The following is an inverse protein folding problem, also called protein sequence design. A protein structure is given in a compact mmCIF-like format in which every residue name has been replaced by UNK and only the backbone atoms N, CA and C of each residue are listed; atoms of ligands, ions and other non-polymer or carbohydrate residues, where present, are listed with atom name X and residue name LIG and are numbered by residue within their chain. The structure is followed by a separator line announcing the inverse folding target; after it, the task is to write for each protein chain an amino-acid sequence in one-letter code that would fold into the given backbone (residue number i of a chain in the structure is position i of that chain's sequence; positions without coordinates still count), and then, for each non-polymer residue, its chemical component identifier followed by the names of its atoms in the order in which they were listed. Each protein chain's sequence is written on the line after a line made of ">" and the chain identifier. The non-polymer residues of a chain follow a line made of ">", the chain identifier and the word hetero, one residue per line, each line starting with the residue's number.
data_IF_421417568752
#
_entry.id   IF_421417568752
#
_cell.length_a   1.000
_cell.length_b   1.000
_cell.length_c   1.000
_cell.angle_alpha   90.00
_cell.angle_beta   90.00
_cell.angle_gamma   90.00
#
_symmetry.space_group_name_H-M   'P 1'
#
loop_
_entity.id
_entity.type
_entity.pdbx_description
1 polymer ?
#
# COMPACT_ATOMS: atom_id res chain seq x y z
N UNK A 1 -11.70 9.65 -18.32
CA UNK A 1 -10.13 9.86 -18.27
C UNK A 1 -9.35 8.74 -18.97
N UNK A 2 -9.04 8.65 -19.95
CA UNK A 2 -7.96 8.02 -20.69
C UNK A 2 -6.86 7.53 -20.00
N UNK A 3 -6.51 6.58 -19.32
CA UNK A 3 -5.04 6.14 -18.61
C UNK A 3 -4.10 6.12 -19.80
N UNK A 4 -3.07 7.38 -19.41
CA UNK A 4 -1.97 7.37 -20.12
C UNK A 4 -1.10 6.10 -20.93
N UNK A 5 -0.96 6.00 -22.23
CA UNK A 5 -0.69 4.81 -22.91
C UNK A 5 0.95 4.82 -22.08
N UNK A 6 1.09 3.36 -21.43
CA UNK A 6 2.35 3.32 -20.82
C UNK A 6 3.66 2.47 -21.84
N UNK A 7 4.92 3.24 -21.94
CA UNK A 7 5.37 2.59 -22.54
C UNK A 7 6.19 1.63 -21.81
N UNK A 8 7.06 0.77 -22.56
CA UNK A 8 7.48 -0.74 -21.60
C UNK A 8 8.57 -0.59 -20.54
N UNK A 9 9.13 0.58 -20.31
CA UNK A 9 10.23 1.50 -19.08
C UNK A 9 9.24 1.97 -18.24
N UNK A 10 8.45 2.35 -18.00
CA UNK A 10 7.44 2.79 -16.80
C UNK A 10 6.65 1.73 -16.02
N UNK A 11 6.77 1.14 -15.21
CA UNK A 11 6.16 -0.20 -14.57
C UNK A 11 6.20 0.31 -12.97
N UNK A 12 6.51 2.33 -12.59
CA UNK A 12 6.59 2.85 -11.28
C UNK A 12 6.13 3.79 -11.43
N UNK A 13 4.72 4.27 -11.08
CA UNK A 13 4.04 5.28 -10.73
C UNK A 13 4.42 6.08 -9.65
N UNK A 14 4.70 7.30 -9.57
CA UNK A 14 5.72 8.24 -8.16
C UNK A 14 3.94 8.72 -7.66
N UNK A 15 4.20 9.05 -5.95
CA UNK A 15 3.41 9.52 -5.67
C UNK A 15 4.32 10.71 -5.13
N UNK A 16 3.73 12.24 -5.89
CA UNK A 16 3.92 13.33 -5.06
C UNK A 16 3.43 13.05 -3.18
N UNK A 17 4.73 13.10 -2.50
CA UNK A 17 4.28 13.54 -1.06
C UNK A 17 4.94 14.59 -0.18
N UNK A 18 5.75 14.67 -0.27
CA UNK A 18 6.90 15.51 0.20
C UNK A 18 8.41 15.98 -0.35
N UNK A 19 8.64 16.80 -0.61
CA UNK A 19 10.19 16.59 -0.86
C UNK A 19 11.22 16.10 -0.01
N UNK A 20 12.57 15.19 -0.62
CA UNK A 20 13.18 14.61 -0.16
C UNK A 20 12.71 13.30 0.13
N UNK A 21 11.27 12.88 0.01
CA UNK A 21 10.88 11.57 0.11
C UNK A 21 10.01 10.59 -1.34
N UNK A 22 10.77 9.84 -2.02
CA UNK A 22 10.14 9.02 -3.18
C UNK A 22 9.44 8.19 -2.42
N UNK A 23 8.18 8.03 -3.13
CA UNK A 23 6.82 7.29 -3.18
C UNK A 23 6.12 6.86 -4.55
N UNK A 24 5.75 5.83 -4.53
CA UNK A 24 5.05 5.10 -5.74
C UNK A 24 4.65 3.89 -5.49
N UNK A 25 4.08 3.68 -6.76
CA UNK A 25 3.48 1.97 -6.67
C UNK A 25 4.09 1.75 -8.32
N UNK A 26 4.11 -0.22 -7.83
CA UNK A 26 4.11 -0.87 -9.11
C UNK A 26 2.71 -1.10 -9.68
N UNK A 27 3.01 -1.36 -11.61
CA UNK A 27 2.43 -1.26 -12.10
C UNK A 27 2.08 -2.88 -13.26
N UNK A 28 1.34 -3.65 -13.39
CA UNK A 28 1.02 -4.18 -14.41
C UNK A 28 1.92 -3.62 -16.09
N UNK A 29 2.87 -3.79 -16.33
CA UNK A 29 3.14 -3.22 -17.25
C UNK A 29 3.82 -4.41 -18.51
N UNK A 30 2.92 -6.16 -18.31
CA UNK A 30 3.04 -6.45 -19.47
C UNK A 30 2.15 -7.27 -19.52
N UNK A 31 0.25 -7.45 -19.99
CA UNK A 31 -0.28 -8.31 -19.57
C UNK A 31 -1.16 -9.59 -20.66
N UNK A 32 -0.21 -10.53 -19.97
CA UNK A 32 -0.59 -12.21 -20.53
C UNK A 32 -2.11 -12.83 -19.86
N UNK A 33 -2.22 -14.10 -20.47
CA UNK A 33 -3.33 -14.66 -19.67
C UNK A 33 -2.83 -15.28 -18.13
N UNK A 34 -1.87 -15.21 -17.92
CA UNK A 34 -1.53 -15.55 -16.53
C UNK A 34 -2.07 -14.36 -16.00
N UNK A 35 -2.46 -14.47 -14.32
CA UNK A 35 -3.01 -13.68 -13.01
C UNK A 35 -1.90 -12.90 -12.66
N UNK A 36 -0.67 -13.44 -12.97
CA UNK A 36 0.94 -12.62 -12.38
C UNK A 36 1.53 -12.14 -13.10
N UNK A 37 0.86 -12.19 -14.68
CA UNK A 37 1.78 -11.05 -15.24
C UNK A 37 2.26 -9.80 -15.29
N UNK A 38 3.19 -9.20 -15.40
CA UNK A 38 3.40 -7.80 -14.98
C UNK A 38 4.01 -7.90 -13.79
N UNK A 39 4.77 -6.75 -12.91
CA UNK A 39 5.46 -6.35 -12.07
C UNK A 39 4.92 -7.22 -10.30
N UNK A 40 4.96 -8.04 -9.80
CA UNK A 40 4.56 -9.04 -8.81
C UNK A 40 6.22 -9.07 -8.19
N UNK A 41 6.35 -8.46 -7.01
CA UNK A 41 7.57 -8.74 -5.95
C UNK A 41 6.82 -9.38 -5.10
N UNK A 42 5.71 -9.96 -4.99
CA UNK A 42 5.48 -11.11 -3.50
C UNK A 42 5.25 -12.42 -3.55
N UNK A 43 5.83 -12.63 -2.51
CA UNK A 43 6.57 -14.13 -2.64
C UNK A 43 5.59 -15.66 -2.00
N UNK A 44 4.40 -14.72 -1.82
CA UNK A 44 3.49 -15.85 -0.77
C UNK A 44 2.18 -15.64 -1.49
N UNK A 45 2.24 -15.14 -2.86
CA UNK A 45 1.07 -15.58 -3.48
C UNK A 45 0.90 -17.00 -4.63
N UNK A 46 1.66 -17.38 -4.78
CA UNK A 46 1.80 -18.80 -4.89
C UNK A 46 2.31 -18.69 -7.32
N UNK A 47 2.83 -17.14 -7.14
CA UNK A 47 3.29 -16.56 -8.40
C UNK A 47 4.95 -17.68 -8.53
N UNK A 48 5.52 -18.44 -9.48
CA UNK A 48 6.77 -18.86 -9.78
C UNK A 48 7.84 -18.13 -9.44
N UNK A 49 8.46 -18.53 -8.82
CA UNK A 49 10.02 -17.78 -7.78
C UNK A 49 10.86 -17.00 -8.63
N UNK A 50 10.94 -17.93 -9.73
CA UNK A 50 12.06 -17.04 -10.97
C UNK A 50 11.15 -15.70 -11.50
N UNK A 51 9.94 -15.97 -11.67
CA UNK A 51 8.75 -14.23 -11.59
C UNK A 51 9.23 -13.26 -10.87
N UNK A 52 9.30 -13.86 -9.45
CA UNK A 52 9.05 -12.64 -8.48
C UNK A 52 10.77 -11.94 -8.47
N UNK A 53 11.31 -13.00 -8.20
CA UNK A 53 12.67 -12.95 -8.55
C UNK A 53 13.47 -11.78 -9.13
N UNK A 54 12.86 -12.13 -10.87
CA UNK A 54 12.83 -11.34 -11.96
C UNK A 54 12.79 -9.72 -11.50
N UNK A 55 11.56 -9.83 -11.31
CA UNK A 55 10.67 -8.63 -10.85
C UNK A 55 11.25 -7.68 -9.66
N UNK A 56 11.66 -8.28 -8.89
CA UNK A 56 12.62 -7.50 -7.72
C UNK A 56 13.71 -7.08 -7.87
N UNK A 57 14.68 -7.67 -8.93
CA UNK A 57 15.94 -7.45 -9.56
C UNK A 57 15.44 -5.84 -10.63
N UNK A 58 14.42 -6.08 -11.56
CA UNK A 58 14.10 -4.82 -12.21
C UNK A 58 13.80 -3.60 -11.44
N UNK A 59 13.09 -3.97 -10.00
CA UNK A 59 12.58 -2.93 -9.86
C UNK A 59 13.45 -2.24 -8.66
N UNK A 60 14.53 -3.18 -7.91
CA UNK A 60 16.18 -2.72 -7.70
C UNK A 60 16.76 -1.93 -8.81
N UNK A 61 16.60 -2.50 -9.96
CA UNK A 61 17.42 -1.02 -10.81
C UNK A 61 16.87 -0.41 -10.74
N UNK A 62 15.68 -0.06 -11.61
CA UNK A 62 14.63 1.16 -11.59
C UNK A 62 14.69 2.13 -10.22
N UNK A 63 15.15 2.03 -9.14
CA UNK A 63 15.23 2.36 -8.35
C UNK A 63 16.59 3.27 -7.86
N UNK A 64 17.30 1.96 -7.71
CA UNK A 64 18.68 2.17 -7.51
C UNK A 64 19.20 1.80 -6.50
N UNK A 65 17.84 1.43 -5.57
CA UNK A 65 17.97 0.72 -4.12
C UNK A 65 18.49 -1.11 -4.12
N UNK A 66 20.05 -1.49 -3.51
CA UNK A 66 20.00 -2.79 -3.47
C UNK A 66 18.48 -3.86 -3.20
N UNK A 67 18.70 -4.63 -3.49
CA UNK A 67 17.34 -5.85 -2.86
C UNK A 67 17.55 -5.92 -1.44
N UNK A 68 18.28 -5.79 -0.80
CA UNK A 68 18.56 -6.02 0.43
C UNK A 68 18.00 -5.00 1.50
N UNK A 69 17.78 -3.98 0.89
CA UNK A 69 17.55 -2.46 1.60
C UNK A 69 16.26 -2.16 0.82
N UNK A 70 15.24 -3.53 0.41
CA UNK A 70 14.25 -3.24 -0.19
C UNK A 70 13.17 -3.65 0.99
N UNK A 71 12.38 -3.20 1.82
CA UNK A 71 11.54 -4.57 2.71
C UNK A 71 10.11 -4.80 2.71
N UNK A 72 9.83 -5.89 2.30
CA UNK A 72 8.53 -6.62 1.61
C UNK A 72 8.40 -7.24 2.67
N UNK A 73 7.06 -7.07 4.13
CA UNK A 73 6.45 -7.51 5.03
C UNK A 73 5.88 -8.94 4.58
N UNK A 74 5.75 -9.87 5.02
CA UNK A 74 4.58 -10.62 5.06
C UNK A 74 3.04 -10.51 5.48
N UNK A 75 2.08 -9.66 5.05
CA UNK A 75 1.19 -9.07 5.24
C UNK A 75 -0.07 -10.29 6.21
N UNK A 76 -0.38 -10.07 6.64
CA UNK A 76 -1.23 -10.83 7.06
C UNK A 76 -3.46 -10.37 7.45
N UNK A 77 -3.14 -9.30 7.16
CA UNK A 77 -4.28 -7.94 7.73
C UNK A 77 -4.39 -8.02 9.21
N UNK A 78 -3.45 -7.88 9.60
CA UNK A 78 -3.28 -7.62 11.30
C UNK A 78 -3.07 -6.13 11.13
N UNK A 79 -3.32 -5.42 12.58
CA UNK A 79 -3.22 -4.07 12.77
C UNK A 79 -1.31 -3.90 13.42
N UNK A 80 -0.89 -4.59 13.00
CA UNK A 80 0.61 -4.54 13.78
C UNK A 80 2.06 -4.22 12.52
N UNK A 81 2.41 -3.02 13.25
CA UNK A 81 3.96 -1.92 12.79
C UNK A 81 4.89 -2.24 13.20
N UNK A 82 5.88 -2.70 12.21
CA UNK A 82 7.25 -2.77 12.54
C UNK A 82 8.30 -1.11 12.77
N UNK A 83 8.95 -1.01 13.25
CA UNK A 83 10.34 -0.32 12.90
C UNK A 83 11.29 -0.65 12.75
N UNK A 84 11.50 -0.38 11.08
CA UNK A 84 12.71 -0.63 10.63
C UNK A 84 13.99 0.10 11.43
N UNK A 85 15.36 -0.01 11.81
CA UNK A 85 16.38 0.84 12.55
C UNK A 85 17.53 0.11 12.26
N UNK A 86 17.51 -0.65 11.49
CA UNK A 86 19.04 -1.17 10.93
C UNK A 86 18.53 -2.16 9.88
N UNK A 87 20.11 -2.54 8.45
CA UNK A 87 19.96 -3.08 7.78
C UNK A 87 21.00 -4.27 7.88
N UNK A 88 21.28 -5.62 7.78
CA UNK A 88 19.99 -6.27 7.25
C UNK A 88 18.77 -6.34 8.75
N UNK A 89 17.27 -6.77 7.72
CA UNK A 89 16.16 -6.69 8.65
C UNK A 89 15.81 -7.98 8.98
N UNK A 90 15.86 -8.72 10.25
CA UNK A 90 15.61 -10.08 10.36
C UNK A 90 13.76 -10.69 9.78
N UNK A 91 13.50 -11.70 9.57
CA UNK A 91 12.19 -12.01 8.88
C UNK A 91 11.34 -12.59 10.19
N UNK A 92 12.02 -12.03 11.26
CA UNK A 92 10.81 -12.49 12.26
C UNK A 92 9.77 -11.10 12.90
N UNK A 93 10.91 -10.18 12.52
CA UNK A 93 10.52 -8.37 12.32
C UNK A 93 9.15 -8.16 11.86
N UNK A 94 9.17 -8.99 10.26
CA UNK A 94 8.51 -8.33 9.27
C UNK A 94 7.48 -9.57 8.87
N UNK A 95 7.44 -10.21 9.75
CA UNK A 95 6.41 -11.64 9.38
C UNK A 95 5.24 -11.30 10.28
N UNK A 96 4.30 -11.45 9.50
CA UNK A 96 2.80 -11.26 10.15
C UNK A 96 2.68 -9.66 10.70
N UNK A 97 3.54 -8.28 10.14
CA UNK A 97 3.06 -7.20 10.33
C UNK A 97 2.19 -6.64 8.57
N UNK A 98 1.22 -5.70 9.27
CA UNK A 98 0.78 -5.01 8.03
C UNK A 98 1.16 -3.33 7.51
N UNK A 99 2.76 -2.71 8.75
CA UNK A 99 2.86 -1.93 8.29
C UNK A 99 4.29 -1.68 8.80
N UNK A 100 4.83 -0.76 8.16
CA UNK A 100 6.49 -0.44 8.45
C UNK A 100 6.42 0.92 8.66
N UNK A 101 7.49 1.76 9.60
CA UNK A 101 8.09 2.80 9.87
C UNK A 101 9.73 2.59 9.64
N UNK A 102 10.20 3.72 9.56
CA UNK A 102 11.61 3.67 9.32
C UNK A 102 12.26 5.45 9.37
N UNK A 103 13.63 5.54 9.47
CA UNK A 103 14.26 6.69 9.52
C UNK A 103 15.21 6.71 8.78
N UNK A 104 15.50 5.36 8.42
CA UNK A 104 16.58 5.09 8.19
C UNK A 104 16.43 5.58 5.82
N UNK A 105 17.45 6.30 5.09
CA UNK A 105 17.67 7.03 4.06
C UNK A 105 18.09 5.20 3.46
N UNK A 106 17.77 5.54 1.88
CA UNK A 106 18.12 4.66 1.25
C UNK A 106 17.73 3.38 1.43
N UNK A 107 16.79 3.60 1.78
CA UNK A 107 16.01 1.66 2.28
C UNK A 107 14.75 2.52 1.68
N UNK A 108 13.89 1.61 1.24
CA UNK A 108 12.66 1.14 0.40
C UNK A 108 11.57 0.36 1.43
N UNK A 109 10.83 0.83 2.07
CA UNK A 109 9.60 0.13 2.89
C UNK A 109 8.48 0.13 1.76
N UNK A 110 7.53 -1.17 1.88
CA UNK A 110 6.98 -0.73 1.23
C UNK A 110 5.87 -2.21 1.22
N UNK A 111 4.61 -2.08 0.90
CA UNK A 111 3.21 -3.20 1.11
C UNK A 111 2.64 -3.56 -0.27
N UNK A 112 2.38 -4.66 0.07
CA UNK A 112 2.10 -5.37 -1.38
C UNK A 112 0.21 -5.61 -1.37
N UNK A 113 -0.54 -5.24 -2.07
CA UNK A 113 -2.04 -5.29 -2.37
C UNK A 113 -2.15 -5.52 -3.51
N UNK A 114 -3.88 -6.32 -3.48
CA UNK A 114 -4.55 -6.14 -4.85
C UNK A 114 -6.32 -5.95 -3.99
N UNK A 115 -6.45 -4.77 -4.45
CA UNK A 115 -8.12 -4.05 -3.57
C UNK A 115 -7.68 -3.57 -2.43
N UNK A 116 -7.06 -4.28 -1.67
CA UNK A 116 -6.74 -3.19 -0.06
C UNK A 116 -6.33 -2.22 -0.19
N UNK A 117 -6.68 -0.72 0.56
CA UNK A 117 -5.99 0.43 0.27
C UNK A 117 -4.63 0.67 0.77
N UNK A 118 -3.37 0.75 0.08
CA UNK A 118 -2.09 1.08 0.39
C UNK A 118 -2.12 2.15 1.22
N UNK A 119 -1.59 2.66 2.35
CA UNK A 119 -1.03 3.90 2.83
C UNK A 119 0.30 4.56 2.86
N UNK A 120 0.70 5.26 2.19
CA UNK A 120 2.08 6.01 2.23
C UNK A 120 2.13 7.18 3.31
N UNK A 121 3.18 7.31 3.92
CA UNK A 121 2.62 8.45 5.02
C UNK A 121 4.54 9.21 5.22
N UNK A 122 4.61 10.29 5.63
CA UNK A 122 6.01 10.81 5.68
C UNK A 122 5.25 12.12 6.64
N UNK A 123 6.55 12.18 7.21
CA UNK A 123 7.35 13.48 7.95
C UNK A 123 8.40 13.81 7.44
N UNK A 124 8.64 14.37 6.46
CA UNK A 124 9.72 15.03 5.69
C UNK A 124 11.21 15.92 6.73
N UNK A 125 10.11 16.83 6.83
CA UNK A 125 11.07 17.47 8.56
C UNK A 125 11.86 16.53 9.28
N UNK A 126 11.20 16.29 9.57
CA UNK A 126 11.89 14.73 10.92
C UNK A 126 12.49 13.76 10.33
N UNK A 127 12.29 13.34 8.88
CA UNK A 127 12.63 12.35 8.53
C UNK A 127 12.40 10.88 8.65
N UNK A 128 11.22 11.35 9.16
CA UNK A 128 10.30 9.80 9.56
C UNK A 128 9.29 8.92 8.28
N UNK A 129 9.41 8.31 8.00
CA UNK A 129 8.29 7.75 6.84
C UNK A 129 7.60 6.43 7.49
N UNK A 130 6.80 6.11 6.64
CA UNK A 130 5.55 4.75 6.73
C UNK A 130 4.82 4.77 5.61
N UNK A 131 4.45 3.04 5.74
CA UNK A 131 3.42 2.10 4.95
C UNK A 131 2.68 1.31 5.75
N UNK A 132 1.36 1.15 5.17
CA UNK A 132 0.79 0.88 6.10
C UNK A 132 -0.49 -0.31 4.65
N UNK A 133 -0.65 -1.33 5.34
CA UNK A 133 -1.34 -2.32 4.35
C UNK A 133 -2.96 -2.25 4.92
N UNK A 134 -3.84 -1.68 4.41
CA UNK A 134 -5.14 -1.42 4.87
C UNK A 134 -6.61 -1.94 4.73
N UNK A 135 -6.28 -3.29 4.84
CA UNK A 135 -7.07 -4.16 4.31
C UNK A 135 -8.27 -4.08 5.03
N UNK A 136 -9.72 -4.64 5.04
CA UNK A 136 -10.61 -4.29 6.27
C UNK A 136 -10.32 -4.55 6.93
N UNK A 137 -9.96 -5.63 7.55
CA UNK A 137 -9.72 -6.35 9.13
C UNK A 137 -8.73 -5.21 10.06
N UNK A 138 -7.75 -4.91 8.96
CA UNK A 138 -6.53 -4.12 9.51
C UNK A 138 -6.50 -2.84 9.60
N UNK A 139 -7.71 -2.36 8.69
CA UNK A 139 -7.92 -0.77 9.18
C UNK A 139 -9.10 -1.07 10.28
N UNK A 140 -10.15 -2.27 10.30
CA UNK A 140 -11.10 -2.14 11.46
C UNK A 140 -10.43 -2.41 13.03
N UNK A 141 -8.97 -2.56 13.07
CA UNK A 141 -7.95 -3.01 13.90
C UNK A 141 -6.80 -1.85 13.93
N UNK A 142 -7.02 -0.99 12.94
CA UNK A 142 -6.54 0.37 13.19
C UNK A 142 -4.87 0.61 12.85
N UNK A 143 -4.54 -0.61 12.14
CA UNK A 143 -3.72 0.00 11.51
C UNK A 143 -2.35 1.01 10.91
N UNK A 144 -3.77 1.79 10.50
CA UNK A 144 -3.20 3.23 10.00
C UNK A 144 -2.67 4.22 11.44
N UNK A 145 -3.46 3.76 12.57
CA UNK A 145 -3.46 4.10 14.05
C UNK A 145 -1.99 4.00 14.74
N UNK A 146 -1.50 2.81 14.48
CA UNK A 146 -0.21 2.17 14.72
C UNK A 146 0.70 2.28 14.02
N UNK A 147 0.28 2.27 12.55
CA UNK A 147 1.84 3.33 12.04
C UNK A 147 1.92 4.45 12.23
N UNK A 148 0.74 5.51 12.22
CA UNK A 148 1.31 6.91 12.91
C UNK A 148 1.71 7.24 14.73
N UNK A 149 1.28 5.88 15.04
CA UNK A 149 1.56 6.44 16.55
C UNK A 149 3.03 5.73 16.96
N UNK A 150 3.60 4.30 15.22
CA UNK A 150 4.87 4.21 15.48
C UNK A 150 5.77 5.66 14.54
N UNK A 151 5.59 6.06 13.67
CA UNK A 151 5.95 7.68 13.45
C UNK A 151 6.34 8.62 14.65
N UNK A 152 5.50 8.51 15.33
CA UNK A 152 5.31 9.75 16.24
C UNK A 152 5.88 9.33 18.01
N UNK A 153 6.72 7.71 17.86
CA UNK A 153 7.74 7.16 18.45
C UNK A 153 9.20 7.44 17.90
N UNK A 154 9.05 7.65 16.27
CA UNK A 154 10.16 7.94 16.14
C UNK A 154 10.82 9.28 15.55
N UNK A 155 9.76 10.17 16.38
CA UNK A 155 10.60 11.35 16.50
C UNK A 155 9.43 12.89 15.10
N UNK A 156 8.38 11.98 15.02
CA UNK A 156 7.62 12.65 13.33
C UNK A 156 6.96 13.50 14.85
N UNK A 157 6.05 14.66 14.27
CA UNK A 157 5.34 15.52 14.73
C UNK A 157 3.77 15.37 13.42
N UNK A 158 2.62 15.16 14.73
CA UNK A 158 1.35 15.04 13.79
C UNK A 158 0.87 16.30 12.69
N UNK A 159 1.63 17.39 12.96
CA UNK A 159 1.22 18.68 12.12
C UNK A 159 1.81 18.15 11.05
N UNK A 160 2.79 17.13 10.80
CA UNK A 160 3.62 17.35 9.23
C UNK A 160 3.40 16.43 8.23
N UNK A 161 2.81 15.19 9.58
CA UNK A 161 2.55 13.72 8.68
C UNK A 161 1.34 14.42 7.28
N UNK A 162 2.23 13.75 5.74
CA UNK A 162 1.19 13.71 5.25
C UNK A 162 0.96 12.21 4.67
N UNK A 163 -0.10 12.03 4.02
CA UNK A 163 -0.39 11.13 3.66
C UNK A 163 -1.20 10.75 2.29
N UNK A 164 -0.91 9.52 1.59
CA UNK A 164 -1.11 9.15 0.67
C UNK A 164 -1.72 7.62 0.47
N UNK A 165 -2.75 7.38 -0.35
CA UNK A 165 -3.72 6.47 -0.73
C UNK A 165 -2.96 5.85 -2.25
N UNK A 166 -2.36 4.74 -2.42
CA UNK A 166 -1.91 3.83 -3.86
C UNK A 166 -2.99 3.55 -4.17
N UNK A 167 -3.36 3.22 -5.51
CA UNK A 167 -4.65 2.37 -6.18
C UNK A 167 -5.06 1.45 -5.32
N UNK A 168 -6.65 1.29 -4.81
CA UNK A 168 -7.38 0.49 -4.51
C UNK A 168 -8.80 0.05 -5.33
N UNK A 169 -9.31 -1.02 -3.76
CA UNK A 169 -10.73 -0.66 -4.81
C UNK A 169 -11.88 0.00 -4.66
N UNK A 170 -12.65 0.73 -5.40
CA UNK A 170 -13.48 2.16 -4.80
C UNK A 170 -15.34 1.47 -4.15
N UNK A 171 -15.42 2.07 -3.50
CA UNK A 171 -16.83 1.58 -3.00
C UNK A 171 -17.92 1.03 -3.78
N UNK A 172 -17.95 1.14 -5.21
CA UNK A 172 -18.74 0.54 -5.97
C UNK A 172 -18.36 -0.71 -6.06
N UNK A 173 -17.33 -1.01 -6.00
CA UNK A 173 -16.74 -2.48 -6.38
C UNK A 173 -16.13 -3.11 -5.27
N UNK A 174 -16.28 -2.53 -4.30
CA UNK A 174 -16.15 -3.39 -2.74
C UNK A 174 -17.44 -4.07 -2.08
N UNK A 175 -18.08 -4.78 -2.72
CA UNK A 175 -19.89 -5.93 -2.41
C UNK A 175 -18.54 -6.73 -1.28
N UNK A 176 -19.80 -6.43 -0.22
CA UNK A 176 -19.19 -7.05 0.98
C UNK A 176 -20.49 -8.40 1.38
N UNK A 177 -20.44 -9.19 2.82
CA UNK A 177 -21.42 -9.74 2.90
C UNK A 177 -21.40 -8.67 4.06
N UNK A 178 -23.13 -9.06 5.01
CA UNK A 178 -23.98 -8.28 6.05
C UNK A 178 -22.45 -8.04 7.12
N UNK A 179 -22.08 -9.82 7.45
CA UNK A 179 -21.06 -9.44 8.28
C UNK A 179 -19.84 -8.94 8.48
N UNK A 180 -19.43 -8.48 7.42
CA UNK A 180 -18.09 -7.42 6.72
C UNK A 180 -18.88 -6.23 6.92
N UNK A 181 -19.72 -5.85 6.18
CA UNK A 181 -20.83 -4.30 6.89
C UNK A 181 -21.05 -4.27 8.20
N UNK A 182 -21.68 -5.11 8.91
CA UNK A 182 -21.86 -4.40 10.50
C UNK A 182 -20.74 -3.85 10.90
N UNK A 183 -19.56 -4.30 11.03
CA UNK A 183 -18.40 -3.55 11.39
C UNK A 183 -18.19 -2.27 11.00
N UNK A 184 -18.58 -1.63 10.14
CA UNK A 184 -18.79 -0.55 10.05
C UNK A 184 -19.42 0.76 10.08
N UNK A 185 -19.45 2.17 10.93
CA UNK A 185 -20.45 2.81 10.66
C UNK A 185 -21.11 3.11 9.52
N UNK A 186 -22.37 3.38 9.56
CA UNK A 186 -23.55 3.69 8.26
C UNK A 186 -23.03 4.15 7.28
N UNK A 187 -21.92 5.42 7.72
CA UNK A 187 -21.88 6.65 6.71
C UNK A 187 -20.87 6.22 5.69
N UNK A 188 -20.01 4.70 6.19
CA UNK A 188 -19.31 4.06 5.26
C UNK A 188 -20.23 2.92 4.55
N UNK A 189 -20.70 2.40 4.54
CA UNK A 189 -21.83 1.43 4.42
C UNK A 189 -22.53 2.28 2.68
N UNK A 190 -22.35 2.10 1.69
CA UNK A 190 -23.22 2.03 0.59
C UNK A 190 -24.22 1.23 0.12
N UNK A 191 -25.31 1.41 0.53
CA UNK A 191 -26.77 0.59 0.19
C UNK A 191 -27.30 1.01 -1.64
N UNK A 192 -28.30 -0.13 -1.84
CA UNK A 192 -28.84 0.57 -2.84
C UNK A 192 -28.25 -0.91 -4.30
N UNK A 193 -27.68 -1.85 -3.50
CA UNK A 193 -26.76 -2.83 -4.36
C UNK A 193 -27.66 -4.10 -3.85
N UNK A 194 -27.28 -5.02 -4.20
CA UNK A 194 -28.10 -6.17 -4.14
C UNK A 194 -27.67 -6.87 -2.66
N UNK A 195 -26.25 -6.52 -2.01
CA UNK A 195 -25.59 -6.60 -1.23
C UNK A 195 -24.90 -5.24 -0.58
N UNK A 196 -24.25 -5.07 0.39
CA UNK A 196 -23.74 -4.15 1.02
C UNK A 196 -22.54 -3.59 0.44
N UNK A 197 -21.96 -2.86 0.45
CA UNK A 197 -20.39 -2.12 -0.01
C UNK A 197 -20.27 -0.81 1.08
N UNK A 198 -18.98 -1.50 1.07
CA UNK A 198 -18.02 -0.19 2.48
C UNK A 198 -17.03 0.72 1.61
N UNK A 199 -17.29 1.89 1.89
CA UNK A 199 -16.17 2.87 1.28
C UNK A 199 -15.13 2.60 2.15
N UNK A 200 -13.74 1.88 1.73
CA UNK A 200 -12.87 1.26 2.52
C UNK A 200 -11.89 2.65 2.66
N UNK A 201 -11.74 2.98 1.83
CA UNK A 201 -10.34 4.66 1.55
C UNK A 201 -11.75 5.61 2.46
N UNK A 202 -12.16 6.10 2.10
CA UNK A 202 -13.08 7.05 2.93
C UNK A 202 -12.93 6.75 4.52
N UNK A 203 -13.40 5.36 4.86
CA UNK A 203 -13.28 4.80 6.03
C UNK A 203 -11.68 4.95 6.68
N UNK A 204 -10.43 4.59 5.94
CA UNK A 204 -8.96 4.69 6.32
C UNK A 204 -9.01 6.14 6.43
N UNK A 205 -9.51 7.19 5.36
CA UNK A 205 -9.13 8.37 5.71
C UNK A 205 -9.50 9.29 6.85
N UNK A 206 -10.86 8.61 7.32
CA UNK A 206 -11.53 8.68 8.75
C UNK A 206 -10.87 8.50 9.73
N UNK A 207 -10.22 7.78 9.79
CA UNK A 207 -8.57 7.13 10.39
C UNK A 207 -7.70 7.69 10.63
N UNK A 208 -7.35 8.26 9.94
CA UNK A 208 -6.07 9.45 9.99
C UNK A 208 -6.78 10.81 10.31
N UNK A 209 -7.56 11.19 9.66
CA UNK A 209 -7.78 12.21 10.48
C UNK A 209 -8.53 12.48 11.97
N UNK A 210 -8.69 11.36 12.27
CA UNK A 210 -9.19 11.43 14.17
C UNK A 210 -7.50 10.62 14.75
N UNK A 211 -6.74 10.86 14.09
CA UNK A 211 -5.03 10.75 14.58
C UNK A 211 -4.75 12.07 14.32
N UNK A 212 -5.33 13.10 14.14
CA UNK A 212 -5.07 14.63 13.93
C UNK A 212 -4.34 14.71 12.80
N UNK A 213 -4.27 13.77 11.72
CA UNK A 213 -4.01 14.50 10.13
C UNK A 213 -4.76 15.09 9.55
N UNK A 214 -4.25 16.60 9.33
CA UNK A 214 -5.11 17.81 8.66
C UNK A 214 -5.52 16.72 7.19
N UNK A 215 -6.93 17.21 7.20
CA UNK A 215 -7.38 16.82 5.75
C UNK A 215 -7.23 16.99 4.63
N UNK A 216 -6.30 17.86 4.67
CA UNK A 216 -5.60 18.51 3.60
C UNK A 216 -4.32 17.84 2.76
N UNK A 217 -3.83 17.47 3.49
CA UNK A 217 -2.63 16.36 4.03
C UNK A 217 -2.52 14.89 3.73
N UNK A 218 -3.97 14.65 3.58
CA UNK A 218 -4.33 13.40 3.00
C UNK A 218 -4.95 13.04 1.43
N UNK A 219 -4.24 12.47 0.67
CA UNK A 219 -4.59 12.21 -0.99
C UNK A 219 -5.39 10.96 -0.89
N UNK A 220 -6.23 11.24 -1.39
CA UNK A 220 -6.99 9.60 -2.00
C UNK A 220 -6.37 8.86 -2.81
N UNK A 221 -7.07 8.10 -3.23
CA UNK A 221 -6.61 6.74 -4.24
C UNK A 221 -6.68 7.42 -5.55
N UNK A 222 -5.66 7.10 -6.05
CA UNK A 222 -5.76 7.54 -7.99
C UNK A 222 -6.74 6.63 -8.92
N UNK A 223 -6.87 5.38 -8.89
CA UNK A 223 -7.96 4.91 -9.38
C UNK A 223 -8.16 3.75 -8.35
N UNK A 224 -9.40 2.88 -9.11
CA UNK A 224 -9.75 1.71 -8.57
C UNK A 224 -9.28 0.11 -9.51
N UNK A 225 -8.75 -0.34 -8.42
CA UNK A 225 -8.05 -1.68 -9.19
C UNK A 225 -8.81 -2.67 -9.90
N UNK A 226 -10.03 -2.68 -9.47
CA UNK A 226 -10.53 -3.57 -9.94
C UNK A 226 -11.48 -3.17 -11.15
N UNK A 227 -11.57 -1.65 -11.51
CA UNK A 227 -12.06 -0.96 -12.44
C UNK A 227 -10.93 -1.17 -13.65
N UNK A 228 -9.81 -1.22 -13.34
CA UNK A 228 -8.61 -1.04 -14.32
C UNK A 228 -7.41 -2.46 -13.82
N UNK A 229 -8.53 -3.79 -14.18
CA UNK A 229 -7.25 -4.55 -14.13
C UNK A 229 -6.01 -4.86 -14.83
N UNK A 230 -6.48 -4.32 -16.41
CA UNK A 230 -5.08 -4.26 -17.05
C UNK A 230 -4.00 -3.21 -16.63
N UNK A 231 -4.53 -2.31 -15.78
CA UNK A 231 -3.20 -1.54 -15.28
C UNK A 231 -2.49 -1.80 -13.91
N UNK A 232 -3.55 -2.84 -12.87
CA UNK A 232 -3.12 -3.10 -11.60
C UNK A 232 -3.87 -4.08 -11.10
N UNK A 233 -3.17 -5.03 -10.20
CA UNK A 233 -3.66 -6.62 -9.71
C UNK A 233 -4.76 -6.27 -8.81
N UNK A 234 -5.74 -6.81 -9.02
CA UNK A 234 -7.06 -6.66 -8.32
C UNK A 234 -7.65 -8.56 -8.33
N UNK A 235 -7.68 -8.43 -7.13
CA UNK A 235 -7.63 -9.96 -6.35
C UNK A 235 -9.24 -10.21 -6.35
N UNK A 236 -10.08 -9.04 -6.46
CA UNK A 236 -11.86 -9.44 -7.17
C UNK A 236 -11.75 -9.52 -8.48
N UNK A 237 -10.45 -8.73 -9.65
CA UNK A 237 -10.99 -9.26 -11.01
C UNK A 237 -10.04 -10.53 -10.94
N UNK A 238 -9.03 -11.10 -10.57
CA UNK A 238 -8.22 -11.75 -11.31
C UNK A 238 -8.16 -13.25 -10.75
N UNK A 239 -8.86 -13.15 -9.18
CA UNK A 239 -8.72 -13.62 -8.20
C UNK A 239 -7.46 -13.79 -7.34
N UNK A 240 -8.00 -14.53 -6.14
CA UNK A 240 -7.13 -14.27 -4.68
C UNK A 240 -5.34 -14.64 -5.12
N UNK A 241 -5.08 -15.13 -5.96
CA UNK A 241 -3.91 -16.19 -6.63
C UNK A 241 -3.53 -15.08 -7.58
N UNK A 242 -3.43 -14.29 -7.50
CA UNK A 242 -2.58 -12.84 -8.60
C UNK A 242 -1.94 -12.61 -8.13
N UNK A 243 -0.87 -11.85 -8.70
CA UNK A 243 0.22 -10.93 -8.44
C UNK A 243 -0.50 -9.77 -7.04
N UNK A 244 1.05 -8.47 -6.83
CA UNK A 244 0.45 -7.71 -6.30
C UNK A 244 1.17 -6.40 -6.44
N UNK A 245 0.13 -5.52 -6.52
CA UNK A 245 1.02 -3.96 -6.60
C UNK A 245 1.70 -4.02 -5.53
N UNK A 246 2.95 -3.45 -5.29
CA UNK A 246 4.29 -2.88 -4.11
C UNK A 246 4.24 -1.26 -4.68
N UNK A 247 3.20 -0.94 -3.40
CA UNK A 247 2.82 0.59 -3.02
C UNK A 247 4.22 0.68 -1.51
N UNK A 248 5.26 2.01 -2.11
CA UNK A 248 6.54 2.05 -1.46
C UNK A 248 6.77 3.54 -1.39
N UNK A 249 7.59 3.62 -0.18
CA UNK A 249 8.30 4.92 0.36
C UNK A 249 9.74 4.79 0.61
N UNK A 250 10.40 6.01 0.68
CA UNK A 250 11.75 5.76 0.85
C UNK A 250 12.14 7.66 1.14
N UNK A 251 13.32 7.63 2.26
CA UNK A 251 13.60 8.64 2.37
C UNK A 251 14.77 8.73 1.22
N UNK A 252 15.17 10.04 0.43
CA UNK A 252 16.32 10.20 0.00
C UNK A 252 17.90 10.92 0.63
N UNK A 253 18.61 10.88 0.81
CA UNK A 253 19.64 11.58 1.24
C UNK A 253 20.05 12.59 1.32
#
# INVERSE_FOLDING_TARGET
>A
MTAPAMTDDSFIHTIDIAPGVRAGFTCRSTITTSPYSGINMCHYTGDEPGHVAYCRDRFSKATGIPQERIIIPRQTHSADCAVIDRIPVEESIINGVDALVTTLTEVIIGVSTADCVPVVLADADNGVIGVAHAGWRGALAGVTDNAVDAMLRCGACIDNIKAAMGPCICPDCFEVGEEVAENFPDRFIVRGFAKPHVDLPLYVKSRLEARGIAPSMIKMPPACTRCAPDIYFSARALGINSGRIYTFIALDT
#
